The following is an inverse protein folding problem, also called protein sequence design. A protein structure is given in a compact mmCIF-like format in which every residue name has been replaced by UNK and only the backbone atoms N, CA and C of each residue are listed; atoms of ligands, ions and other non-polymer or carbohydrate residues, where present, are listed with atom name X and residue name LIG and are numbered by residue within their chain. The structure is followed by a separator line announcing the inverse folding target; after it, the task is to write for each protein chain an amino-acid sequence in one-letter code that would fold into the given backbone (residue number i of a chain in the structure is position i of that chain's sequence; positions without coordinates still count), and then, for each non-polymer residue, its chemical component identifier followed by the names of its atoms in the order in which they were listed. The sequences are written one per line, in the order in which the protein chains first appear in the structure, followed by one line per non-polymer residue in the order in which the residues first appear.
data_IF_202245382623
#
_entry.id   IF_202245382623
#
_cell.length_a   1.000
_cell.length_b   1.000
_cell.length_c   1.000
_cell.angle_alpha   90.00
_cell.angle_beta   90.00
_cell.angle_gamma   90.00
#
_symmetry.space_group_name_H-M   'P 1'
#
loop_
_entity.id
_entity.type
_entity.pdbx_description
1 polymer ?
#
# COMPACT_ATOMS: atom_id res chain seq x y z
N UNK A 1 -1.68 25.46 -10.26
CA UNK A 1 -1.66 24.07 -11.01
C UNK A 1 -0.09 24.80 -10.98
N UNK A 2 1.27 24.36 -10.25
CA UNK A 2 2.60 24.31 -10.60
C UNK A 2 2.82 23.43 -11.46
N UNK A 3 3.24 23.62 -12.63
CA UNK A 3 3.97 23.32 -14.07
C UNK A 3 4.70 21.81 -13.35
N UNK A 4 4.50 20.82 -12.96
CA UNK A 4 5.23 19.49 -12.65
C UNK A 4 6.63 19.35 -13.68
N UNK A 5 6.32 19.95 -15.65
CA UNK A 5 6.90 19.47 -16.11
C UNK A 5 8.49 20.50 -16.25
N UNK A 6 8.12 21.52 -15.04
CA UNK A 6 9.40 21.89 -14.47
C UNK A 6 10.40 21.98 -13.41
N UNK A 7 9.98 20.73 -12.81
CA UNK A 7 10.81 20.32 -11.38
C UNK A 7 11.54 19.05 -11.96
N UNK A 8 12.73 19.07 -11.00
CA UNK A 8 13.56 17.74 -10.91
C UNK A 8 13.08 16.63 -11.30
N UNK A 9 13.97 16.14 -11.88
CA UNK A 9 13.26 14.32 -12.25
C UNK A 9 14.27 13.91 -11.68
N UNK A 10 13.41 12.95 -10.26
CA UNK A 10 14.06 12.16 -9.28
C UNK A 10 14.19 10.63 -9.96
N UNK A 11 13.70 9.96 -10.28
CA UNK A 11 13.82 9.17 -11.06
C UNK A 11 13.33 8.89 -12.54
N UNK A 12 14.34 8.19 -13.44
CA UNK A 12 14.23 7.80 -14.93
C UNK A 12 14.12 6.88 -15.25
N UNK A 13 13.42 5.84 -16.36
CA UNK A 13 13.26 5.29 -16.96
C UNK A 13 13.46 5.12 -18.18
N UNK A 14 14.77 4.69 -18.71
CA UNK A 14 14.95 4.63 -20.19
C UNK A 14 14.32 3.22 -21.28
N UNK A 15 13.68 3.27 -21.80
CA UNK A 15 13.29 1.93 -22.30
C UNK A 15 13.68 0.68 -21.74
N UNK A 16 13.33 0.58 -20.30
CA UNK A 16 13.59 -0.63 -19.69
C UNK A 16 12.90 -1.86 -19.42
N UNK A 17 13.40 -2.83 -19.67
CA UNK A 17 12.72 -4.23 -19.60
C UNK A 17 13.77 -4.78 -18.56
N UNK A 18 12.88 -5.60 -17.71
CA UNK A 18 13.28 -6.66 -16.77
C UNK A 18 12.82 -7.97 -16.79
N UNK A 19 13.75 -9.29 -16.55
CA UNK A 19 13.28 -10.44 -16.59
C UNK A 19 13.90 -11.35 -15.56
N UNK A 20 13.31 -11.62 -14.39
CA UNK A 20 12.98 -12.76 -13.77
C UNK A 20 14.04 -13.98 -14.15
N UNK A 21 14.74 -14.97 -13.45
CA UNK A 21 15.18 -16.05 -13.49
C UNK A 21 14.27 -17.09 -13.86
N UNK A 22 14.34 -17.72 -15.18
CA UNK A 22 13.18 -19.07 -15.11
C UNK A 22 11.44 -18.22 -15.61
N UNK A 23 11.54 -16.84 -15.62
CA UNK A 23 10.40 -16.51 -16.33
C UNK A 23 10.18 -16.92 -18.03
N UNK A 24 8.84 -17.38 -18.51
CA UNK A 24 8.82 -17.26 -19.68
C UNK A 24 8.99 -15.89 -20.47
N UNK A 25 8.79 -15.22 -19.77
CA UNK A 25 8.74 -13.59 -20.36
C UNK A 25 9.18 -12.66 -19.83
N UNK A 26 9.65 -11.57 -20.44
CA UNK A 26 9.80 -10.29 -19.42
C UNK A 26 8.85 -9.51 -18.32
N UNK A 27 8.93 -9.26 -16.83
CA UNK A 27 8.28 -8.74 -15.76
C UNK A 27 8.04 -7.27 -15.98
N UNK A 28 8.53 -6.48 -16.88
CA UNK A 28 8.54 -5.76 -17.49
C UNK A 28 9.16 -5.54 -18.80
N UNK A 29 8.05 -4.59 -19.81
CA UNK A 29 9.13 -4.77 -20.90
C UNK A 29 9.13 -2.89 -21.77
N UNK A 30 9.71 -2.64 -22.08
CA UNK A 30 9.84 -1.03 -22.98
C UNK A 30 9.17 0.04 -22.11
N UNK A 31 9.61 0.31 -20.37
CA UNK A 31 8.91 1.23 -19.87
C UNK A 31 10.11 2.44 -19.99
N UNK A 32 9.42 3.65 -20.18
CA UNK A 32 9.76 5.00 -20.52
C UNK A 32 9.13 5.63 -19.34
N UNK A 33 9.47 6.36 -18.26
CA UNK A 33 9.07 7.01 -17.65
C UNK A 33 9.83 8.10 -16.67
N UNK A 34 9.57 9.14 -16.27
CA UNK A 34 10.02 10.13 -16.03
C UNK A 34 8.86 11.00 -14.50
N UNK A 35 9.94 10.66 -13.46
CA UNK A 35 8.87 10.71 -12.03
C UNK A 35 9.35 12.28 -11.53
N UNK A 36 8.75 13.37 -11.34
CA UNK A 36 9.04 14.54 -10.75
C UNK A 36 9.40 14.64 -9.39
N UNK A 37 10.38 15.33 -8.75
CA UNK A 37 10.27 16.06 -7.15
C UNK A 37 8.72 15.94 -6.48
N UNK A 38 8.44 15.50 -5.73
CA UNK A 38 6.92 16.13 -5.06
C UNK A 38 5.78 15.56 -5.61
N UNK A 39 6.09 14.35 -6.39
CA UNK A 39 5.22 13.87 -7.22
C UNK A 39 4.47 13.03 -6.92
N UNK A 40 2.88 12.66 -6.69
CA UNK A 40 2.20 11.67 -5.84
C UNK A 40 1.64 10.91 -7.24
N UNK A 41 2.75 9.65 -7.40
CA UNK A 41 2.17 9.02 -8.52
C UNK A 41 1.49 7.28 -8.48
N UNK A 42 0.96 6.71 -8.37
CA UNK A 42 -0.19 5.47 -8.80
C UNK A 42 -0.14 4.86 -9.74
N UNK A 43 0.56 3.81 -9.45
CA UNK A 43 0.46 2.57 -10.15
C UNK A 43 -0.48 1.72 -10.10
N UNK A 44 -1.43 1.22 -11.20
CA UNK A 44 -2.40 0.66 -11.23
C UNK A 44 -2.63 -0.68 -12.03
N UNK A 45 -3.33 -1.34 -12.18
CA UNK A 45 -3.80 -3.08 -13.11
C UNK A 45 -3.41 -4.21 -12.73
N UNK A 46 -3.65 -5.38 -13.03
CA UNK A 46 -4.16 -6.24 -12.67
C UNK A 46 -2.61 -6.58 -11.68
N UNK A 47 -3.48 -8.14 -10.96
CA UNK A 47 -2.42 -8.88 -10.35
C UNK A 47 -1.67 -9.22 -11.64
N UNK A 48 0.31 -9.56 -11.05
CA UNK A 48 0.84 -9.65 -12.18
C UNK A 48 1.53 -8.91 -13.49
N UNK A 49 0.56 -7.62 -13.25
CA UNK A 49 0.90 -6.80 -14.23
C UNK A 49 2.32 -6.05 -14.40
N UNK A 50 3.67 -6.46 -13.18
CA UNK A 50 4.90 -5.74 -12.79
C UNK A 50 4.77 -4.37 -12.42
N UNK A 51 4.11 -4.12 -11.07
CA UNK A 51 3.68 -3.02 -10.36
C UNK A 51 4.89 -3.55 -9.23
N UNK A 52 5.17 -4.99 -8.58
CA UNK A 52 6.00 -4.87 -7.79
C UNK A 52 7.52 -5.01 -8.37
N UNK A 53 7.43 -5.24 -9.67
CA UNK A 53 8.80 -5.57 -10.37
C UNK A 53 9.09 -3.86 -10.48
N UNK A 54 8.22 -2.98 -10.78
CA UNK A 54 8.82 -1.89 -11.58
C UNK A 54 9.39 -1.19 -9.91
N UNK A 55 7.92 -0.84 -8.94
CA UNK A 55 9.04 -0.70 -7.57
C UNK A 55 10.02 -1.52 -7.33
N UNK A 56 10.26 -2.48 -7.34
CA UNK A 56 12.07 -3.29 -6.75
C UNK A 56 13.11 -2.49 -7.53
N UNK A 57 12.83 -2.03 -8.49
CA UNK A 57 13.76 -1.41 -9.76
C UNK A 57 13.74 -0.30 -9.17
N UNK A 58 13.07 0.46 -8.76
CA UNK A 58 13.36 1.82 -8.35
C UNK A 58 13.80 1.96 -6.88
N UNK A 59 13.75 0.72 -5.49
CA UNK A 59 14.48 0.97 -4.38
C UNK A 59 15.64 -0.12 -4.69
N UNK A 60 15.78 -0.69 -5.86
CA UNK A 60 17.34 -1.11 -6.06
C UNK A 60 17.27 -2.78 -5.81
N UNK A 61 16.36 -2.96 -5.46
CA UNK A 61 15.66 -4.55 -5.06
C UNK A 61 16.16 -5.34 -6.42
N UNK A 62 15.48 -5.21 -7.25
CA UNK A 62 15.59 -5.57 -8.46
C UNK A 62 16.90 -5.67 -9.26
N UNK A 63 17.51 -7.06 -9.49
CA UNK A 63 19.29 -7.35 -9.61
C UNK A 63 19.98 -7.38 -8.90
N UNK A 64 19.86 -6.48 -7.44
CA UNK A 64 20.80 -6.70 -6.66
C UNK A 64 20.60 -7.06 -5.33
N UNK A 65 18.96 -7.72 -5.56
CA UNK A 65 18.52 -8.35 -3.86
C UNK A 65 18.24 -10.09 -5.35
N UNK A 66 16.89 -9.34 -6.31
CA UNK A 66 16.48 -10.35 -6.87
C UNK A 66 17.41 -10.54 -7.87
N UNK A 67 17.84 -11.62 -8.31
CA UNK A 67 18.45 -11.92 -9.03
C UNK A 67 17.51 -11.21 -10.50
N UNK A 68 18.37 -11.36 -11.65
CA UNK A 68 17.61 -10.74 -13.25
C UNK A 68 18.15 -10.36 -14.32
N UNK A 69 17.90 -10.12 -15.18
CA UNK A 69 18.26 -9.09 -16.38
C UNK A 69 17.49 -7.99 -16.49
N UNK A 70 18.68 -7.25 -16.01
CA UNK A 70 18.34 -5.71 -16.77
C UNK A 70 18.52 -5.09 -18.35
N UNK A 71 18.04 -4.98 -18.90
CA UNK A 71 18.04 -4.10 -20.02
C UNK A 71 17.26 -2.61 -19.93
N UNK A 72 17.85 -1.59 -20.95
CA UNK A 72 17.74 -0.03 -20.95
C UNK A 72 18.46 0.46 -19.30
N UNK A 73 17.92 1.42 -19.04
CA UNK A 73 18.64 2.84 -17.82
C UNK A 73 17.71 2.84 -17.10
N UNK A 74 18.13 2.85 -15.65
CA UNK A 74 17.52 3.23 -14.46
C UNK A 74 18.11 4.07 -13.78
N UNK A 75 17.56 5.59 -13.54
CA UNK A 75 18.22 6.66 -12.86
C UNK A 75 17.68 6.95 -11.55
N UNK A 76 18.36 6.90 -10.57
CA UNK A 76 17.86 7.84 -9.46
C UNK A 76 18.58 9.05 -9.06
N UNK A 77 17.95 10.59 -8.78
CA UNK A 77 18.29 11.72 -8.84
C UNK A 77 19.68 12.01 -9.48
N UNK A 78 19.37 11.33 -10.89
CA UNK A 78 20.53 11.69 -11.96
C UNK A 78 21.51 10.66 -11.88
N UNK A 79 21.56 9.73 -11.01
CA UNK A 79 22.98 8.61 -11.38
C UNK A 79 21.96 7.31 -11.67
N UNK A 80 22.58 6.77 -12.05
CA UNK A 80 22.62 5.16 -12.90
C UNK A 80 22.35 4.21 -10.95
N UNK A 81 20.96 3.71 -11.28
CA UNK A 81 20.62 3.02 -9.97
C UNK A 81 21.58 1.58 -9.80
N UNK A 82 22.16 1.13 -10.96
CA UNK A 82 23.41 0.09 -10.70
C UNK A 82 24.74 1.01 -9.87
N UNK A 83 24.89 1.84 -10.10
CA UNK A 83 26.12 2.76 -9.45
C UNK A 83 26.09 2.90 -7.65
N UNK A 84 24.25 2.94 -7.27
CA UNK A 84 24.49 3.02 -6.01
C UNK A 84 24.58 1.27 -5.12
N UNK A 85 25.48 1.36 -4.11
CA UNK A 85 25.24 0.39 -3.24
C UNK A 85 23.53 0.24 -2.70
N UNK A 86 22.93 -0.62 -2.26
CA UNK A 86 21.69 -0.79 -1.46
C UNK A 86 21.63 -0.37 -0.85
N UNK A 87 22.51 -0.08 0.45
CA UNK A 87 22.12 0.83 1.93
C UNK A 87 21.92 2.14 1.10
N UNK A 88 22.94 2.94 0.24
CA UNK A 88 22.63 4.34 -0.14
C UNK A 88 21.23 4.54 -0.92
N UNK A 89 20.56 3.68 -1.44
CA UNK A 89 19.37 3.63 -2.22
C UNK A 89 18.48 3.71 -1.02
N UNK A 90 18.61 2.72 0.07
CA UNK A 90 17.61 2.70 0.69
C UNK A 90 17.90 3.87 1.55
N UNK A 91 18.69 4.65 1.96
CA UNK A 91 18.70 6.11 2.90
C UNK A 91 17.68 7.47 1.62
N UNK A 92 17.55 7.18 0.59
CA UNK A 92 16.97 8.00 -0.59
C UNK A 92 15.78 7.56 -0.79
N UNK A 93 15.24 6.21 -0.98
CA UNK A 93 14.02 5.42 -1.15
C UNK A 93 13.75 4.62 -0.13
N UNK A 94 12.72 5.13 0.69
CA UNK A 94 11.76 4.35 1.88
C UNK A 94 10.95 3.40 1.21
N UNK A 95 10.59 2.13 1.42
CA UNK A 95 10.17 0.90 0.85
C UNK A 95 9.38 0.52 1.66
N UNK A 96 7.73 0.42 1.59
CA UNK A 96 6.58 -0.11 2.60
C UNK A 96 6.01 -1.16 1.86
N UNK A 97 6.19 -2.17 2.42
CA UNK A 97 5.56 -3.62 1.42
C UNK A 97 4.53 -4.05 1.85
N UNK A 98 3.79 -5.08 1.84
CA UNK A 98 2.37 -5.11 1.24
C UNK A 98 2.35 -5.90 2.65
N UNK A 99 3.29 -6.84 3.24
CA UNK A 99 3.42 -7.22 3.88
C UNK A 99 4.32 -6.33 5.51
N UNK A 100 3.80 -5.66 6.33
CA UNK A 100 4.88 -5.31 7.11
C UNK A 100 5.28 -5.94 7.96
N UNK A 101 4.90 -7.28 8.31
CA UNK A 101 5.61 -8.28 9.32
C UNK A 101 7.13 -9.29 8.54
N UNK A 102 6.82 -8.80 6.92
CA UNK A 102 8.32 -9.35 6.63
C UNK A 102 9.24 -7.99 6.40
N UNK A 103 8.81 -6.45 7.07
CA UNK A 103 9.80 -6.07 7.45
C UNK A 103 10.64 -5.80 8.58
N UNK A 104 10.01 -6.22 9.71
CA UNK A 104 10.31 -6.05 11.20
C UNK A 104 11.62 -6.67 11.42
N UNK A 105 12.53 -6.15 12.22
CA UNK A 105 14.23 -6.58 12.60
C UNK A 105 13.69 -6.92 14.22
N UNK A 106 13.09 -5.76 14.92
CA UNK A 106 12.72 -5.90 16.31
C UNK A 106 11.69 -6.20 16.99
N UNK A 107 11.58 -6.24 18.18
CA UNK A 107 10.34 -7.30 18.35
C UNK A 107 9.42 -5.53 19.27
N UNK A 108 10.15 -4.58 19.87
CA UNK A 108 9.48 -3.49 20.23
C UNK A 108 9.13 -2.32 19.26
N UNK A 109 8.32 -1.28 19.53
CA UNK A 109 8.00 -0.59 18.70
C UNK A 109 8.99 0.51 18.52
N UNK A 110 9.70 0.82 19.40
CA UNK A 110 11.03 2.28 19.64
C UNK A 110 12.41 1.56 18.98
N UNK A 111 12.74 -0.05 19.21
CA UNK A 111 13.77 -0.10 18.31
C UNK A 111 13.59 -0.38 17.40
N UNK A 112 12.24 -0.83 16.39
CA UNK A 112 12.15 -1.49 15.17
C UNK A 112 12.29 0.04 14.96
N UNK A 113 11.54 1.24 15.08
CA UNK A 113 11.43 2.60 14.51
C UNK A 113 12.52 3.21 14.43
N UNK A 114 13.91 2.81 15.34
CA UNK A 114 15.23 3.35 15.52
C UNK A 114 15.56 2.46 14.76
N UNK A 115 15.97 1.42 14.27
CA UNK A 115 16.70 0.41 13.52
C UNK A 115 17.29 0.97 12.29
N UNK A 116 16.87 1.67 11.55
CA UNK A 116 16.63 2.09 10.37
C UNK A 116 17.87 3.38 10.56
N UNK A 117 17.42 3.71 11.41
CA UNK A 117 18.62 5.58 12.05
C UNK A 117 19.50 4.86 12.35
N UNK A 118 19.98 3.72 13.55
CA UNK A 118 21.17 2.90 13.62
C UNK A 118 21.68 2.56 12.95
N UNK A 119 21.44 1.69 11.78
CA UNK A 119 21.84 1.21 10.56
C UNK A 119 22.50 2.53 9.93
N UNK A 120 22.17 3.21 9.91
CA UNK A 120 22.71 4.23 9.12
C UNK A 120 22.93 5.61 9.84
N UNK A 121 24.22 5.27 10.61
CA UNK A 121 24.80 6.07 12.06
C UNK A 121 24.32 7.58 12.36
N UNK A 122 23.22 7.35 12.27
CA UNK A 122 22.28 8.40 12.83
C UNK A 122 23.04 8.78 14.13
N UNK A 123 23.88 10.06 14.81
CA UNK A 123 24.10 9.94 15.85
C UNK A 123 22.88 9.89 17.54
N UNK A 124 23.63 9.35 18.34
CA UNK A 124 22.55 8.74 19.07
C UNK A 124 21.92 9.73 19.77
N UNK A 125 22.16 11.18 20.06
CA UNK A 125 21.35 12.27 20.46
C UNK A 125 20.33 12.54 19.92
N UNK A 126 20.28 12.10 18.37
CA UNK A 126 19.09 13.22 17.74
C UNK A 126 18.06 11.69 17.31
N UNK A 127 18.18 10.29 17.86
CA UNK A 127 17.19 8.73 18.00
C UNK A 127 16.31 9.26 18.67
N UNK A 128 16.34 9.41 19.81
CA UNK A 128 15.48 9.76 20.71
C UNK A 128 14.13 10.74 19.83
N UNK A 129 14.81 12.07 19.29
CA UNK A 129 13.96 13.03 18.86
C UNK A 129 13.28 12.41 17.26
N UNK A 130 13.68 11.70 16.70
CA UNK A 130 13.56 10.83 15.50
C UNK A 130 12.42 9.74 15.03
N UNK A 131 12.64 8.96 16.36
CA UNK A 131 11.58 7.94 17.05
C UNK A 131 10.88 9.12 17.50
N UNK A 132 10.42 9.54 18.17
CA UNK A 132 9.44 10.48 19.02
C UNK A 132 8.53 11.44 18.01
N UNK A 133 9.36 12.15 17.16
CA UNK A 133 8.70 12.48 16.11
C UNK A 133 8.19 11.00 14.81
N UNK A 134 8.33 10.69 14.73
CA UNK A 134 7.97 9.11 13.84
C UNK A 134 6.60 8.28 14.58
N UNK A 135 6.35 8.29 15.88
CA UNK A 135 5.44 7.98 16.47
C UNK A 135 4.21 8.95 16.52
N UNK A 136 4.68 10.48 16.72
CA UNK A 136 3.56 11.36 17.11
C UNK A 136 2.95 11.53 14.76
N UNK A 137 3.79 11.26 13.83
CA UNK A 137 3.74 11.33 12.96
C UNK A 137 2.27 10.54 12.68
N UNK A 138 2.30 8.83 12.63
CA UNK A 138 1.46 7.91 12.87
C UNK A 138 0.58 8.51 13.72
N UNK A 139 -0.03 8.95 14.85
CA UNK A 139 -0.63 9.21 16.06
C UNK A 139 -0.76 7.67 16.88
N UNK A 140 1.00 7.55 17.02
CA UNK A 140 0.93 5.96 17.59
C UNK A 140 1.29 6.38 18.97
N UNK A 141 1.13 6.86 19.78
CA UNK A 141 1.84 7.09 21.05
C UNK A 141 1.28 6.29 21.62
N UNK A 142 -0.20 5.54 21.69
CA UNK A 142 -0.34 4.39 22.46
C UNK A 142 0.26 2.81 22.18
N UNK A 143 1.09 3.33 21.44
CA UNK A 143 1.79 2.17 20.49
C UNK A 143 3.53 1.93 21.26
N UNK A 144 3.79 2.98 21.66
CA UNK A 144 5.54 3.06 22.68
C UNK A 144 5.35 1.72 23.63
N UNK A 145 6.55 1.36 23.53
CA UNK A 145 6.56 0.30 24.16
C UNK A 145 6.12 -1.03 24.19
N UNK A 146 5.58 -1.23 23.42
CA UNK A 146 4.29 -2.44 22.84
C UNK A 146 5.32 -3.17 22.56
N UNK A 147 4.82 -4.70 22.13
CA UNK A 147 5.64 -5.62 21.22
C UNK A 147 4.67 -5.50 19.81
N UNK A 148 5.58 -5.75 18.96
CA UNK A 148 4.65 -5.55 17.42
C UNK A 148 4.10 -6.96 16.80
N UNK A 149 4.17 -8.27 17.01
CA UNK A 149 3.93 -9.30 17.00
C UNK A 149 2.35 -9.07 17.12
N UNK A 150 1.65 -9.04 18.37
CA UNK A 150 0.16 -9.09 18.55
C UNK A 150 -0.84 -8.03 18.09
N UNK A 151 0.15 -7.10 17.25
CA UNK A 151 -0.75 -5.70 16.76
C UNK A 151 -1.76 -6.04 15.83
N UNK A 152 -2.73 -5.35 15.26
CA UNK A 152 -3.23 -5.54 14.48
C UNK A 152 -2.92 -5.17 12.92
N UNK A 153 -3.01 -5.64 12.17
CA UNK A 153 -2.30 -4.84 10.54
C UNK A 153 -2.31 -3.48 10.44
N UNK A 154 -3.48 -3.01 11.30
CA UNK A 154 -3.42 -1.13 10.48
C UNK A 154 -2.02 -0.71 11.66
N UNK A 155 -1.86 -1.44 13.30
CA UNK A 155 -0.92 -0.96 13.75
C UNK A 155 0.54 -1.15 13.03
N UNK A 156 0.55 -2.42 12.74
CA UNK A 156 1.62 -2.88 11.89
C UNK A 156 2.24 -2.34 11.06
N UNK A 157 1.15 -1.65 9.87
CA UNK A 157 1.37 -0.59 8.96
C UNK A 157 1.89 0.52 9.27
N UNK A 158 1.27 1.19 10.75
CA UNK A 158 1.34 2.47 11.10
C UNK A 158 2.65 2.27 11.58
N UNK A 159 3.55 1.25 12.23
CA UNK A 159 4.98 0.84 12.64
C UNK A 159 5.84 1.23 11.49
N UNK A 160 5.53 0.17 10.76
CA UNK A 160 6.31 0.05 9.42
C UNK A 160 6.31 1.16 8.13
N UNK A 161 5.37 2.28 8.60
CA UNK A 161 5.73 3.47 7.60
C UNK A 161 6.77 4.58 8.94
N UNK A 162 6.29 4.47 10.24
CA UNK A 162 6.76 4.96 11.00
C UNK A 162 8.51 4.71 11.22
N UNK A 163 9.08 3.71 11.16
CA UNK A 163 10.19 2.93 11.34
C UNK A 163 11.02 3.79 9.69
N UNK A 164 9.98 3.56 8.47
CA UNK A 164 10.81 4.37 7.47
C UNK A 164 10.84 6.14 7.33
N UNK A 165 9.54 6.33 8.10
CA UNK A 165 9.82 7.87 8.40
C UNK A 165 10.98 8.58 8.73
N UNK A 166 11.29 7.76 10.05
CA UNK A 166 12.60 7.98 11.10
C UNK A 166 13.66 8.19 10.33
N UNK A 167 13.96 7.52 9.16
CA UNK A 167 15.14 7.72 7.93
C UNK A 167 14.71 9.52 7.46
N UNK A 168 13.69 9.22 7.16
CA UNK A 168 13.10 10.51 6.08
C UNK A 168 13.85 10.52 4.83
N UNK A 169 13.61 9.51 4.06
CA UNK A 169 13.87 9.49 3.28
C UNK A 169 13.26 10.88 1.49
N UNK A 170 13.64 10.85 0.96
CA UNK A 170 13.53 12.15 -0.09
C UNK A 170 12.23 11.08 -1.51
N UNK A 171 12.45 9.83 -1.40
CA UNK A 171 11.42 9.17 -1.88
C UNK A 171 10.29 7.76 -1.00
N UNK A 172 9.43 8.24 -1.19
CA UNK A 172 8.57 6.83 -0.88
C UNK A 172 7.77 5.61 -1.47
N UNK A 173 7.83 4.62 -1.69
CA UNK A 173 7.61 3.23 -2.15
C UNK A 173 6.88 2.74 -1.60
N UNK A 174 5.23 2.30 -2.09
CA UNK A 174 4.55 1.53 -1.10
C UNK A 174 4.16 0.98 -2.00
N UNK A 175 4.18 -0.56 -2.01
CA UNK A 175 3.65 -1.71 -2.28
C UNK A 175 2.36 -2.23 -2.09
N UNK A 176 1.30 -2.04 -2.47
CA UNK A 176 -0.44 -2.61 -1.72
C UNK A 176 -0.40 -1.98 -0.44
N UNK A 177 -0.23 -1.35 0.08
CA UNK A 177 -0.13 -0.93 1.54
C UNK A 177 -1.86 -1.32 1.91
N UNK A 178 -2.71 -0.65 1.45
CA UNK A 178 -3.65 -1.33 1.79
C UNK A 178 -4.60 -2.64 1.91
N UNK A 179 -3.93 -3.73 1.47
CA UNK A 179 -4.32 -5.02 1.06
C UNK A 179 -4.68 -5.43 2.33
N UNK A 180 -4.66 -5.34 3.49
CA UNK A 180 -5.26 -6.15 4.78
C UNK A 180 -5.35 -5.26 5.79
N UNK A 181 -5.87 -3.63 4.68
CA UNK A 181 -6.44 -2.96 5.72
C UNK A 181 -7.85 -2.45 6.12
N UNK A 182 -8.25 -2.40 6.73
CA UNK A 182 -10.13 -1.76 6.89
C UNK A 182 -10.03 -0.40 7.03
N UNK A 183 -11.44 0.26 6.60
CA UNK A 183 -11.59 1.38 5.82
C UNK A 183 -11.23 2.35 6.82
N UNK A 184 -11.09 2.69 8.16
CA UNK A 184 -10.44 3.20 9.56
C UNK A 184 -8.99 3.54 9.31
N UNK A 185 -8.17 2.28 9.10
CA UNK A 185 -7.11 1.96 8.56
C UNK A 185 -6.14 2.73 7.44
N UNK A 186 -7.32 2.57 6.48
CA UNK A 186 -7.04 2.86 4.82
C UNK A 186 -7.11 4.42 5.01
N UNK A 187 -8.17 5.14 6.02
CA UNK A 187 -8.42 6.82 6.25
C UNK A 187 -7.00 6.82 6.96
N UNK A 188 -6.45 6.47 7.55
CA UNK A 188 -5.19 6.90 8.59
C UNK A 188 -4.03 6.62 7.85
N UNK A 189 -3.91 5.72 6.72
CA UNK A 189 -2.61 5.72 5.63
C UNK A 189 -2.92 6.92 4.74
N UNK A 190 -4.03 7.25 4.40
CA UNK A 190 -4.17 8.23 3.28
C UNK A 190 -3.86 9.62 3.51
N UNK A 191 -4.19 9.42 5.38
CA UNK A 191 -3.90 11.00 5.79
C UNK A 191 -2.32 10.95 6.35
N UNK A 192 -1.53 9.70 6.17
CA UNK A 192 -0.52 9.98 6.33
C UNK A 192 0.55 10.40 5.16
N UNK A 193 -0.11 9.57 4.24
CA UNK A 193 0.01 9.58 3.08
C UNK A 193 0.14 11.77 2.46
N UNK A 194 -0.96 11.90 2.29
CA UNK A 194 -1.34 13.18 2.44
C UNK A 194 0.17 14.46 3.38
N UNK A 195 0.27 13.82 4.60
CA UNK A 195 0.82 14.80 5.37
C UNK A 195 2.32 14.71 4.73
N UNK A 196 3.08 13.95 4.09
CA UNK A 196 4.41 13.43 2.98
C UNK A 196 4.34 14.07 1.85
N UNK A 197 3.31 13.97 1.25
CA UNK A 197 3.15 14.56 0.18
C UNK A 197 3.08 16.46 0.15
N UNK A 198 2.60 16.53 1.48
CA UNK A 198 2.35 18.00 1.71
C UNK A 198 3.84 18.90 2.17
N UNK A 199 5.07 18.08 2.79
CA UNK A 199 5.70 18.10 2.81
C UNK A 199 7.24 17.94 1.93
N UNK A 200 6.68 18.03 0.68
CA UNK A 200 7.59 17.88 -0.54
C UNK A 200 8.09 16.55 -1.00
N UNK A 201 7.89 15.18 -0.73
CA UNK A 201 8.06 13.98 -0.90
C UNK A 201 7.61 13.35 -1.83
N UNK A 202 8.50 12.80 -2.39
CA UNK A 202 7.95 12.18 -3.63
C UNK A 202 6.90 10.82 -3.59
N UNK A 203 5.95 10.62 -4.10
CA UNK A 203 5.49 9.28 -3.35
C UNK A 203 4.91 8.28 -4.36
N UNK A 204 5.26 6.94 -4.20
CA UNK A 204 4.94 5.89 -5.59
C UNK A 204 4.15 5.21 -4.88
N UNK A 205 2.94 4.84 -5.27
CA UNK A 205 1.64 3.58 -5.05
C UNK A 205 1.36 3.16 -5.86
N UNK A 206 1.78 1.62 -5.77
CA UNK A 206 1.48 0.15 -5.88
C UNK A 206 0.25 0.16 -5.43
N UNK A 207 -1.00 -0.07 -6.49
CA UNK A 207 -2.05 0.03 -5.74
C UNK A 207 -3.23 -0.43 -6.66
N UNK A 208 -4.66 -1.32 -6.21
CA UNK A 208 -5.60 -1.84 -6.59
C UNK A 208 -6.50 -0.85 -6.46
N UNK A 209 -7.12 -0.28 -4.50
CA UNK A 209 -7.41 0.60 -4.22
C UNK A 209 -7.74 2.02 -4.61
N UNK A 210 -8.34 2.20 -4.99
CA UNK A 210 -7.62 3.73 -6.18
C UNK A 210 -8.45 4.99 -5.26
N UNK A 211 -9.79 4.62 -5.05
CA UNK A 211 -10.66 5.52 -3.99
C UNK A 211 -10.03 6.60 -2.92
N UNK A 212 -9.39 5.95 -2.43
CA UNK A 212 -8.72 6.51 -1.21
C UNK A 212 -7.25 7.58 -1.69
N UNK A 213 -6.89 7.01 -2.96
CA UNK A 213 -5.82 7.88 -3.66
C UNK A 213 -6.20 9.43 -4.72
N UNK A 214 -7.70 9.19 -4.72
CA UNK A 214 -7.78 10.26 -6.10
C UNK A 214 -7.61 11.41 -5.73
N UNK A 215 -7.89 11.75 -4.32
CA UNK A 215 -7.65 13.51 -4.53
C UNK A 215 -6.05 13.84 -4.21
N UNK A 216 -4.72 12.52 -3.61
CA UNK A 216 -3.74 13.00 -3.31
C UNK A 216 -3.30 12.82 -4.44
N UNK A 217 -3.64 11.70 -5.91
CA UNK A 217 -2.68 11.06 -6.62
C UNK A 217 -2.50 12.57 -8.08
N UNK A 218 -1.27 12.93 -7.68
CA UNK A 218 -0.74 13.68 -9.58
C UNK A 218 -1.53 13.46 -10.76
N UNK A 219 -1.25 12.13 -10.76
CA UNK A 219 -0.41 10.93 -11.97
C UNK A 219 -1.11 9.27 -11.58
N UNK A 220 -1.68 8.92 -12.28
CA UNK A 220 -2.10 7.77 -12.59
C UNK A 220 -1.34 6.87 -13.45
N UNK A 221 -0.47 5.38 -13.63
CA UNK A 221 -0.28 5.09 -14.66
C UNK A 221 -1.25 3.45 -14.47
N UNK A 222 -1.52 2.84 -15.77
CA UNK A 222 -2.89 1.84 -15.80
C UNK A 222 -1.18 0.93 -16.04
N UNK A 223 -0.84 -0.41 -15.67
CA UNK A 223 -0.05 -1.20 -16.43
C UNK A 223 -0.67 -2.49 -16.95
N UNK A 224 -0.53 -3.21 -17.96
CA UNK A 224 -1.02 -4.77 -18.15
C UNK A 224 0.35 -4.86 -19.23
N UNK A 225 0.43 -6.17 -18.74
CA UNK A 225 1.09 -6.99 -18.92
C UNK A 225 2.57 -6.51 -19.10
N UNK A 226 3.38 -6.34 -18.25
CA UNK A 226 4.52 -5.98 -17.73
C UNK A 226 5.17 -4.33 -18.71
N UNK A 227 3.85 -3.63 -19.33
CA UNK A 227 3.99 -2.31 -19.61
C UNK A 227 2.89 -1.69 -19.26
N UNK A 228 3.26 -0.44 -19.45
CA UNK A 228 2.53 1.37 -19.22
C UNK A 228 1.55 1.45 -20.48
N UNK A 229 0.43 1.23 -20.24
CA UNK A 229 -0.33 0.83 -21.64
C UNK A 229 -1.43 2.23 -21.59
N UNK A 230 -1.36 2.98 -20.06
CA UNK A 230 -2.14 4.19 -20.56
C UNK A 230 -1.90 5.06 -19.17
N UNK A 231 -1.92 6.59 -19.48
CA UNK A 231 -1.44 7.37 -18.17
C UNK A 231 -2.41 8.49 -17.84
N UNK A 232 -3.08 8.62 -16.87
CA UNK A 232 -4.12 9.81 -16.25
C UNK A 232 -3.49 10.46 -15.49
N UNK A 233 -4.36 12.08 -15.77
CA UNK A 233 -4.42 12.69 -14.30
C UNK A 233 -5.70 12.82 -13.53
N UNK A 234 -5.48 12.71 -11.96
CA UNK A 234 -6.91 12.51 -11.27
C UNK A 234 -8.17 12.78 -12.00
N UNK A 235 -8.87 13.62 -12.60
CA UNK A 235 -9.97 14.36 -13.48
C UNK A 235 -10.01 13.33 -14.96
N UNK A 236 -8.74 12.86 -15.42
CA UNK A 236 -8.68 12.12 -16.62
C UNK A 236 -9.38 10.57 -16.04
N UNK A 237 -8.90 10.11 -14.31
CA UNK A 237 -9.25 8.89 -14.34
C UNK A 237 -10.84 8.70 -13.45
N UNK A 238 -11.10 9.99 -13.24
CA UNK A 238 -12.51 10.31 -12.14
C UNK A 238 -13.78 9.70 -13.49
N UNK A 239 -13.35 10.21 -14.83
CA UNK A 239 -13.59 10.73 -16.06
C UNK A 239 -13.98 9.39 -16.91
N UNK A 240 -13.43 7.75 -16.77
CA UNK A 240 -13.14 6.50 -16.97
C UNK A 240 -14.35 5.90 -17.32
N UNK A 241 -15.09 6.05 -18.59
CA UNK A 241 -16.36 5.02 -18.07
C UNK A 241 -16.60 3.64 -17.70
N UNK A 242 -17.30 3.73 -16.88
CA UNK A 242 -18.13 2.52 -16.19
C UNK A 242 -17.80 0.86 -17.24
N UNK A 243 -17.69 1.35 -18.45
CA UNK A 243 -17.81 -0.37 -19.16
C UNK A 243 -16.09 -0.47 -19.60
N UNK A 244 -15.56 0.99 -19.67
CA UNK A 244 -14.08 0.43 -20.12
C UNK A 244 -13.27 -0.02 -18.90
N UNK A 245 -13.78 1.04 -17.66
CA UNK A 245 -13.14 0.56 -16.20
C UNK A 245 -12.83 -1.25 -16.19
N UNK A 246 -14.30 -1.33 -16.40
CA UNK A 246 -14.82 -2.63 -15.57
C UNK A 246 -14.30 -3.83 -17.03
N UNK A 247 -13.83 -3.40 -18.57
CA UNK A 247 -13.35 -4.11 -19.25
C UNK A 247 -11.36 -4.41 -18.99
N UNK A 248 -10.73 -3.02 -18.53
CA UNK A 248 -9.44 -3.36 -18.00
C UNK A 248 -9.28 -3.50 -16.72
N UNK A 249 -10.34 -3.92 -15.67
CA UNK A 249 -10.36 -4.71 -14.12
C UNK A 249 -10.11 -3.74 -13.46
N UNK A 250 -10.40 -2.44 -13.62
CA UNK A 250 -9.58 -1.46 -12.65
C UNK A 250 -10.67 -0.83 -11.88
N UNK A 251 -11.00 -0.80 -10.08
CA UNK A 251 -11.82 -0.57 -9.30
C UNK A 251 -12.18 1.19 -9.66
N UNK A 252 -13.43 1.11 -8.94
CA UNK A 252 -14.16 2.38 -8.68
C UNK A 252 -13.39 3.50 -8.28
N UNK A 253 -13.22 4.39 -8.83
CA UNK A 253 -12.72 5.64 -8.35
C UNK A 253 -13.13 6.54 -6.96
N UNK A 254 -15.07 6.36 -7.37
CA UNK A 254 -15.26 6.88 -6.49
C UNK A 254 -16.57 5.96 -5.65
N UNK A 255 -16.63 5.43 -4.71
CA UNK A 255 -17.74 4.83 -4.01
C UNK A 255 -18.87 4.78 -3.65
N UNK A 256 -18.91 6.45 -3.29
CA UNK A 256 -20.62 7.23 -3.08
C UNK A 256 -21.52 6.64 -4.63
N UNK A 257 -21.09 6.58 -5.69
CA UNK A 257 -21.97 6.48 -6.98
C UNK A 257 -21.89 5.34 -7.59
N UNK A 258 -21.66 3.94 -6.87
CA UNK A 258 -21.78 2.88 -6.94
C UNK A 258 -23.03 2.35 -7.55
N UNK A 259 -23.97 2.35 -8.39
CA UNK A 259 -25.31 1.90 -8.61
C UNK A 259 -25.12 0.09 -8.74
N UNK A 260 -25.96 -0.32 -7.08
CA UNK A 260 -26.14 -1.86 -7.34
C UNK A 260 -27.34 -2.34 -7.69
N UNK A 261 -27.61 -3.06 -8.60
CA UNK A 261 -28.79 -3.60 -9.12
C UNK A 261 -29.08 -5.05 -8.57
N UNK A 262 -29.72 -4.53 -7.13
CA UNK A 262 -30.25 -5.43 -6.34
C UNK A 262 -31.78 -6.24 -7.33
N UNK A 263 -31.43 -7.51 -7.23
CA UNK A 263 -32.43 -8.30 -7.97
C UNK A 263 -33.62 -8.29 -6.54
N UNK A 264 -35.37 -8.33 -6.99
CA UNK A 264 -36.68 -8.00 -6.52
C UNK A 264 -35.96 -9.40 -5.45
N UNK A 265 -36.41 -9.20 -4.49
CA UNK A 265 -36.67 -10.05 -3.38
C UNK A 265 -37.65 -11.43 -3.40
N UNK A 266 -37.72 -12.55 -3.87
CA UNK A 266 -38.12 -13.86 -4.14
C UNK A 266 -39.13 -14.04 -2.63
N UNK A 267 -39.97 -14.58 -2.81
CA UNK A 267 -40.56 -15.81 -1.37
C UNK A 267 -39.17 -16.46 -1.25
N UNK A 268 -38.81 -16.64 0.48
CA UNK A 268 -37.42 -16.91 0.76
C UNK A 268 -37.72 -18.00 1.50
N UNK A 269 -37.54 -19.09 1.68
CA UNK A 269 -37.61 -20.20 2.65
C UNK A 269 -36.42 -19.18 3.46
N UNK A 270 -37.13 -19.40 5.28
CA UNK A 270 -35.53 -19.22 6.22
C UNK A 270 -34.39 -20.25 6.20
N UNK A 271 -33.21 -20.30 5.99
CA UNK A 271 -32.36 -21.33 6.04
C UNK A 271 -31.64 -21.31 7.27
N UNK A 272 -31.86 -20.27 7.78
CA UNK A 272 -30.31 -20.50 8.82
C UNK A 272 -31.51 -18.88 10.31
N UNK A 273 -31.39 -19.63 10.94
CA UNK A 273 -31.31 -18.37 12.50
C UNK A 273 -30.55 -18.38 13.60
N UNK A 274 -29.74 -16.95 13.91
CA UNK A 274 -28.84 -17.48 14.79
C UNK A 274 -29.32 -16.23 15.99
N UNK A 275 -29.81 -16.91 17.36
CA UNK A 275 -30.17 -16.06 18.38
C UNK A 275 -29.08 -15.94 19.69
N UNK A 276 -29.13 -14.35 19.84
CA UNK A 276 -28.39 -14.70 20.96
C UNK A 276 -27.12 -15.06 21.26
N UNK A 277 -26.43 -15.06 19.82
CA UNK A 277 -24.57 -15.78 19.76
C UNK A 277 -24.10 -14.95 20.87
N UNK A 278 -23.53 -15.52 21.57
CA UNK A 278 -21.93 -14.93 22.26
C UNK A 278 -20.94 -15.98 22.03
N UNK A 279 -19.60 -15.38 21.96
CA UNK A 279 -18.26 -16.65 22.00
C UNK A 279 -17.35 -15.53 23.27
N UNK A 280 -16.77 -16.10 23.64
CA UNK A 280 -15.31 -16.33 23.76
C UNK A 280 -14.38 -17.36 23.80
N UNK A 281 -13.32 -16.45 23.34
CA UNK A 281 -11.65 -17.55 23.22
C UNK A 281 -11.09 -17.24 24.92
N UNK A 282 -11.83 -18.47 25.44
CA UNK A 282 -10.93 -18.65 26.90
C UNK A 282 -12.31 -17.69 28.16
N UNK A 283 -11.44 -16.28 28.37
CA UNK A 283 -11.21 -15.57 29.32
C UNK A 283 -11.71 -14.01 28.17
N UNK A 284 -11.11 -14.44 27.06
CA UNK A 284 -11.87 -12.92 26.12
C UNK A 284 -12.57 -12.83 25.28
N UNK A 285 -13.96 -12.15 25.81
CA UNK A 285 -14.98 -12.23 24.79
C UNK A 285 -14.68 -11.29 23.36
N UNK A 286 -15.12 -11.84 22.41
CA UNK A 286 -15.34 -12.09 21.06
C UNK A 286 -16.70 -10.91 20.58
N UNK A 287 -17.37 -11.66 20.81
CA UNK A 287 -18.73 -10.75 20.79
C UNK A 287 -19.94 -11.17 21.11
N UNK A 288 -20.98 -10.57 21.57
CA UNK A 288 -22.53 -10.63 22.60
C UNK A 288 -23.26 -10.35 21.48
N UNK A 289 -24.54 -10.90 22.02
CA UNK A 289 -25.98 -10.58 21.51
C UNK A 289 -26.22 -11.03 20.40
N UNK A 290 -25.39 -11.80 18.96
CA UNK A 290 -25.43 -11.68 17.98
C UNK A 290 -26.67 -12.12 17.23
N UNK A 291 -27.64 -11.65 16.71
CA UNK A 291 -29.14 -12.50 16.27
C UNK A 291 -29.28 -11.51 14.91
N UNK A 292 -29.43 -12.63 14.17
CA UNK A 292 -29.95 -12.61 12.56
C UNK A 292 -30.37 -13.42 11.96
N UNK A 293 -31.43 -13.50 10.72
CA UNK A 293 -31.72 -14.41 9.92
C UNK A 293 -31.09 -14.24 8.19
N UNK A 294 -31.38 -15.32 7.73
CA UNK A 294 -30.31 -16.30 6.37
C UNK A 294 -31.92 -16.68 5.82
N UNK A 295 -32.07 -16.42 4.35
CA UNK A 295 -32.76 -17.09 3.43
C UNK A 295 -32.23 -17.37 2.30
N UNK A 296 -32.88 -18.60 1.54
CA UNK A 296 -32.32 -19.34 0.48
C UNK A 296 -31.89 -18.17 -0.50
N UNK A 297 -30.62 -18.24 -1.00
CA UNK A 297 -30.17 -17.25 -1.72
C UNK A 297 -29.65 -16.15 -1.36
N UNK A 298 -29.43 -15.87 0.03
CA UNK A 298 -28.83 -14.57 0.82
C UNK A 298 -27.92 -14.57 0.41
N UNK A 299 -27.15 -13.09 0.31
CA UNK A 299 -25.25 -12.95 0.22
C UNK A 299 -25.78 -12.37 1.59
N UNK A 300 -24.82 -12.34 2.47
CA UNK A 300 -24.77 -11.81 3.23
C UNK A 300 -23.16 -11.36 3.51
N UNK A 301 -22.75 -9.64 3.59
CA UNK A 301 -21.52 -9.56 4.22
C UNK A 301 -21.37 -9.09 5.71
N UNK A 302 -20.29 -9.71 6.54
CA UNK A 302 -19.96 -9.45 7.48
C UNK A 302 -18.89 -8.06 7.43
N UNK A 303 -19.15 -7.28 7.87
CA UNK A 303 -18.74 -6.01 8.26
C UNK A 303 -18.46 -5.26 9.31
N UNK A 304 -17.10 -4.53 9.71
CA UNK A 304 -16.32 -4.03 10.65
C UNK A 304 -14.43 -4.14 10.96
N UNK A 305 -14.34 -3.50 11.68
CA UNK A 305 -12.74 -3.29 11.86
C UNK A 305 -12.23 -4.44 11.89
N UNK A 306 -10.53 -4.37 11.57
CA UNK A 306 -9.96 -5.75 12.26
C UNK A 306 -10.04 -6.08 13.24
N UNK A 307 -9.81 -7.27 13.97
CA UNK A 307 -9.97 -7.76 15.68
C UNK A 307 -11.54 -8.00 15.83
N UNK A 308 -12.51 -7.60 15.03
CA UNK A 308 -13.74 -7.07 15.95
C UNK A 308 -14.84 -8.93 16.02
N UNK A 309 -14.27 -9.97 15.20
CA UNK A 309 -14.78 -11.45 15.54
C UNK A 309 -15.23 -11.20 14.18
N UNK A 310 -14.92 -10.92 13.02
CA UNK A 310 -15.58 -11.11 11.83
C UNK A 310 -15.38 -12.74 11.22
N UNK A 311 -13.66 -13.02 11.33
CA UNK A 311 -13.64 -14.35 10.70
C UNK A 311 -13.72 -15.54 12.22
N UNK A 312 -14.11 -15.29 13.64
CA UNK A 312 -15.00 -16.06 14.41
C UNK A 312 -16.52 -16.50 14.30
N UNK A 313 -17.13 -14.86 14.27
CA UNK A 313 -18.32 -15.57 13.72
C UNK A 313 -18.78 -16.23 12.53
N UNK A 314 -17.93 -16.38 11.42
CA UNK A 314 -17.84 -16.71 10.19
C UNK A 314 -17.34 -18.71 10.23
N UNK A 315 -16.77 -18.71 11.57
CA UNK A 315 -16.20 -20.18 11.69
C UNK A 315 -17.18 -20.75 12.13
N UNK A 316 -18.09 -19.86 13.53
CA UNK A 316 -18.68 -20.64 13.75
C UNK A 316 -20.18 -20.85 13.25
N UNK A 317 -20.72 -20.17 11.74
CA UNK A 317 -22.08 -20.58 11.03
C UNK A 317 -21.21 -21.83 10.00
N UNK A 318 -19.69 -21.84 9.50
CA UNK A 318 -19.47 -22.99 9.20
C UNK A 318 -19.43 -24.64 9.77
#
# INVERSE_FOLDING_TARGET
MENFKTRRSVIQFEDVSFEYPGAETDSIHHISLDVKEGEFLVLTGGSGCGKTTLTRLINGLAEQFYEGTLKGRVTLLGRSISEYPLYEIGKKVGSIFQDPKSQFFASITEDEIAFGCENYGVPYEELDGRVSSAIKRINGDMLRGKEIYPMSSGEKQKIAVASVNAVDPEIYVFDEPSANLDMYSVEALKNLMSALKAEGHTIIVAEHRLYYLTDLADRFLYMENGSIKEKWTAQERLSIPEGKRRAIGIRAADLHHIEVDIPPAKEKNMTMEVKDLTFSYRKHPVFHNISFQAYAGDLIAIVGHNGVGKTTLSNILC
#
